data_IF_867414059824
#
_entry.id   IF_867414059824
#
_cell.length_a   1.000
_cell.length_b   1.000
_cell.length_c   1.000
_cell.angle_alpha   90.00
_cell.angle_beta   90.00
_cell.angle_gamma   90.00
#
_symmetry.space_group_name_H-M   'P 1'
#
loop_
_entity.id
_entity.type
_entity.pdbx_description
1 polymer ?
#
# COMPACT_ATOMS: atom_id res chain seq x y z
N UNK A 1 59.54 1.46 -12.53
CA UNK A 1 58.80 0.93 -11.47
C UNK A 1 57.14 1.78 -11.72
N UNK A 2 56.24 0.60 -12.24
CA UNK A 2 54.96 1.29 -12.75
C UNK A 2 54.43 1.57 -10.89
N UNK A 3 52.84 2.57 -11.23
CA UNK A 3 52.12 2.70 -9.99
C UNK A 3 51.21 1.94 -9.83
N UNK A 4 50.95 1.83 -8.52
CA UNK A 4 49.94 0.87 -7.85
C UNK A 4 48.41 1.60 -7.78
N UNK A 5 47.43 1.18 -8.73
CA UNK A 5 45.87 1.62 -8.96
C UNK A 5 45.32 1.76 -7.40
N UNK A 6 44.51 3.04 -7.32
CA UNK A 6 44.07 3.05 -6.46
C UNK A 6 42.71 2.37 -6.19
N UNK A 7 42.18 1.88 -4.89
CA UNK A 7 41.26 1.31 -4.81
C UNK A 7 39.81 1.56 -5.42
N UNK A 8 39.22 1.18 -6.58
CA UNK A 8 37.80 1.82 -6.83
C UNK A 8 36.94 2.32 -5.34
N UNK A 9 36.61 3.40 -5.32
CA UNK A 9 35.71 3.84 -4.09
C UNK A 9 34.42 3.34 -4.54
N UNK A 10 34.05 3.43 -2.63
CA UNK A 10 32.39 3.52 -2.64
C UNK A 10 31.17 2.78 -3.08
N UNK A 11 31.10 1.49 -2.59
CA UNK A 11 30.45 1.00 -2.94
C UNK A 11 28.99 1.88 -2.35
N UNK A 12 27.98 1.99 -3.71
CA UNK A 12 26.95 2.37 -4.24
C UNK A 12 26.07 1.57 -2.86
N UNK A 13 25.50 1.83 -1.83
CA UNK A 13 24.75 1.27 -0.72
C UNK A 13 23.43 1.39 -1.81
N UNK A 14 23.23 0.32 -2.55
CA UNK A 14 21.90 0.06 -3.31
C UNK A 14 20.05 -0.43 -1.98
N UNK A 15 20.09 0.59 -1.85
CA UNK A 15 18.80 0.86 -1.19
C UNK A 15 17.82 -0.93 -2.15
N UNK A 16 17.86 -1.80 -1.04
CA UNK A 16 16.70 -3.14 -1.80
C UNK A 16 15.39 -2.39 -2.50
N UNK A 17 15.76 -2.68 -3.64
CA UNK A 17 14.39 -2.87 -4.78
C UNK A 17 13.39 -3.92 -4.25
N UNK A 18 12.16 -3.30 -3.59
CA UNK A 18 11.15 -3.87 -3.38
C UNK A 18 10.33 -4.10 -4.62
N UNK A 19 10.54 -5.46 -5.06
CA UNK A 19 9.89 -5.50 -6.74
C UNK A 19 9.38 -6.70 -6.82
N UNK A 20 8.10 -6.26 -6.94
CA UNK A 20 6.82 -7.44 -7.35
C UNK A 20 7.09 -9.16 -7.92
N UNK A 21 8.13 -8.60 -9.09
CA UNK A 21 8.83 -9.79 -9.92
C UNK A 21 10.21 -10.76 -8.68
N UNK A 22 10.47 -10.04 -7.97
CA UNK A 22 10.95 -10.67 -6.69
C UNK A 22 10.58 -11.66 -5.54
N UNK A 23 9.09 -10.87 -5.74
CA UNK A 23 8.07 -11.70 -5.04
C UNK A 23 7.58 -12.85 -5.73
N UNK A 24 7.38 -13.02 -6.69
CA UNK A 24 7.46 -13.76 -7.84
C UNK A 24 8.46 -14.59 -8.01
N UNK A 25 9.33 -14.31 -8.24
CA UNK A 25 11.02 -14.68 -8.42
C UNK A 25 11.50 -15.69 -6.92
N UNK A 26 11.41 -15.08 -5.81
CA UNK A 26 11.92 -15.74 -4.65
C UNK A 26 10.65 -16.45 -3.99
N UNK A 27 10.02 -17.28 -4.27
CA UNK A 27 9.17 -18.55 -3.62
C UNK A 27 10.33 -19.01 -3.06
N UNK A 28 11.46 -19.13 -3.30
CA UNK A 28 12.31 -19.90 -2.36
C UNK A 28 13.48 -19.39 -1.25
N UNK A 29 12.56 -18.88 0.00
CA UNK A 29 12.96 -18.17 0.98
C UNK A 29 14.12 -17.11 1.34
N UNK A 30 13.96 -16.49 0.32
CA UNK A 30 15.01 -14.94 0.69
C UNK A 30 14.54 -13.92 2.05
N UNK A 31 15.41 -13.41 2.13
CA UNK A 31 15.51 -12.19 3.25
C UNK A 31 14.69 -11.21 3.01
N UNK A 32 14.93 -10.99 1.49
CA UNK A 32 14.14 -9.98 0.30
C UNK A 32 12.72 -9.96 0.41
N UNK A 33 12.34 -11.41 0.34
CA UNK A 33 10.74 -11.59 -0.13
C UNK A 33 10.17 -11.56 1.11
N UNK A 34 10.59 -11.22 2.39
CA UNK A 34 10.48 -11.71 3.87
C UNK A 34 9.73 -9.86 4.19
N UNK A 35 10.68 -9.15 3.68
CA UNK A 35 10.99 -7.23 3.28
C UNK A 35 9.32 -7.07 2.74
N UNK A 36 9.49 -7.39 1.42
CA UNK A 36 8.62 -7.20 0.63
C UNK A 36 6.99 -7.82 1.07
N UNK A 37 7.08 -8.60 1.75
CA UNK A 37 5.98 -9.20 2.08
C UNK A 37 5.11 -8.32 3.47
N UNK A 38 6.52 -7.93 4.17
CA UNK A 38 6.02 -7.05 5.62
C UNK A 38 5.68 -5.73 5.29
N UNK A 39 6.13 -5.08 4.04
CA UNK A 39 5.72 -3.97 2.76
C UNK A 39 4.26 -3.66 3.01
N UNK A 40 4.26 -5.04 1.61
CA UNK A 40 2.44 -5.35 1.19
C UNK A 40 1.32 -5.57 3.42
N UNK A 41 1.87 -6.54 3.97
CA UNK A 41 0.93 -6.36 4.65
C UNK A 41 1.06 -4.94 5.29
N UNK A 42 2.09 -3.74 5.43
CA UNK A 42 1.84 -2.60 5.97
C UNK A 42 0.69 -1.70 5.20
N UNK A 43 0.85 -2.22 3.64
CA UNK A 43 -0.38 -1.01 2.71
C UNK A 43 -1.32 -1.44 2.80
N UNK A 44 -1.57 -2.99 3.13
CA UNK A 44 -2.66 -4.00 2.67
C UNK A 44 -3.68 -3.96 3.81
N UNK A 45 -3.08 -3.90 5.16
CA UNK A 45 -4.06 -4.91 6.55
C UNK A 45 -5.09 -3.59 6.67
N UNK A 46 -5.24 -2.23 6.48
CA UNK A 46 -6.02 -1.35 6.77
C UNK A 46 -7.29 -1.27 5.98
N UNK A 47 -6.81 -1.56 4.51
CA UNK A 47 -7.55 -1.66 3.46
C UNK A 47 -8.54 -2.56 3.39
N UNK A 48 -8.40 -4.10 3.80
CA UNK A 48 -8.19 -5.42 4.14
C UNK A 48 -9.52 -5.43 5.49
N UNK A 49 -9.33 -4.98 6.06
CA UNK A 49 -9.73 -5.05 7.49
C UNK A 49 -11.33 -4.37 6.92
N UNK A 50 -10.71 -3.09 6.93
CA UNK A 50 -11.88 -1.94 6.48
C UNK A 50 -13.01 -2.50 5.23
N UNK A 51 -12.51 -3.51 4.72
CA UNK A 51 -13.45 -4.24 3.59
C UNK A 51 -14.02 -5.05 4.36
N UNK A 52 -13.43 -5.54 5.62
CA UNK A 52 -14.39 -6.78 5.93
C UNK A 52 -15.17 -6.14 6.95
N UNK A 53 -15.04 -5.48 7.43
CA UNK A 53 -16.02 -4.35 8.35
C UNK A 53 -17.19 -3.87 7.45
N UNK A 54 -16.94 -3.50 6.09
CA UNK A 54 -18.19 -3.41 5.49
C UNK A 54 -18.99 -4.35 5.00
N UNK A 55 -18.37 -5.49 5.07
CA UNK A 55 -19.16 -6.68 4.12
C UNK A 55 -20.08 -6.66 5.63
N UNK A 56 -20.50 -6.44 6.97
CA UNK A 56 -21.01 -6.68 8.05
C UNK A 56 -20.76 -7.68 9.14
N UNK A 57 -19.30 -7.79 9.05
CA UNK A 57 -18.50 -8.33 10.43
C UNK A 57 -18.31 -7.26 11.27
N UNK A 58 -18.40 -7.58 12.55
CA UNK A 58 -18.21 -6.71 14.00
C UNK A 58 -16.49 -6.43 13.55
N UNK A 59 -16.08 -5.93 15.34
CA UNK A 59 -14.53 -5.59 14.71
C UNK A 59 -14.15 -6.86 15.71
N UNK A 60 -14.18 -7.53 16.10
CA UNK A 60 -13.20 -8.91 16.87
C UNK A 60 -13.38 -9.53 15.49
N UNK A 61 -14.37 -10.13 15.16
CA UNK A 61 -15.01 -10.91 13.84
C UNK A 61 -13.47 -10.29 12.56
N UNK A 62 -14.06 -9.27 12.15
CA UNK A 62 -12.95 -8.42 11.04
C UNK A 62 -11.64 -8.60 11.28
N UNK A 63 -10.71 -8.41 13.09
CA UNK A 63 -9.84 -8.79 13.13
C UNK A 63 -9.75 -9.94 12.95
N UNK A 64 -9.93 -10.75 13.62
CA UNK A 64 -9.72 -12.40 13.23
C UNK A 64 -9.43 -12.48 11.85
N UNK A 65 -10.69 -12.62 11.00
CA UNK A 65 -10.85 -12.33 9.50
C UNK A 65 -9.50 -11.46 8.52
N UNK A 66 -9.23 -10.57 9.39
CA UNK A 66 -8.00 -10.07 8.68
C UNK A 66 -6.78 -10.96 8.78
N UNK A 67 -6.34 -11.44 10.18
CA UNK A 67 -5.51 -12.13 10.70
C UNK A 67 -5.02 -13.63 9.66
N UNK A 68 -6.28 -14.29 9.39
CA UNK A 68 -6.84 -15.15 9.01
C UNK A 68 -6.49 -15.23 7.46
N UNK A 69 -7.23 -14.29 7.32
CA UNK A 69 -7.09 -13.92 5.34
C UNK A 69 -5.09 -13.81 4.71
N UNK A 70 -4.70 -12.70 5.97
CA UNK A 70 -3.16 -12.51 5.86
C UNK A 70 -2.32 -13.51 5.83
N UNK A 71 -2.68 -14.58 7.01
CA UNK A 71 -1.90 -16.03 7.31
C UNK A 71 -2.17 -16.67 5.85
N UNK A 72 -3.15 -16.80 5.25
CA UNK A 72 -3.71 -17.31 3.89
C UNK A 72 -2.83 -17.13 2.82
N UNK A 73 -2.82 -15.75 2.46
CA UNK A 73 -2.46 -15.15 1.69
C UNK A 73 -0.38 -15.34 1.75
N UNK A 74 -0.23 -15.37 2.60
CA UNK A 74 1.33 -15.72 3.00
C UNK A 74 1.72 -17.12 3.14
N UNK A 75 0.94 -17.84 2.66
CA UNK A 75 1.00 -19.52 2.34
C UNK A 75 1.60 -19.16 1.08
N UNK A 76 2.72 -19.91 0.37
CA UNK A 76 3.42 -20.05 -0.57
C UNK A 76 2.70 -20.72 -1.50
N UNK A 77 1.58 -19.92 -2.60
CA UNK A 77 0.50 -20.85 -3.31
C UNK A 77 -0.54 -19.47 -3.65
N UNK A 78 -0.88 -18.46 -2.44
CA UNK A 78 -2.08 -17.60 -3.16
C UNK A 78 -1.13 -16.23 -4.03
N UNK A 79 -0.16 -15.62 -3.11
CA UNK A 79 -0.11 -14.91 -4.05
C UNK A 79 1.45 -15.14 -5.43
N UNK A 80 1.49 -16.90 -5.05
CA UNK A 80 2.23 -16.84 -6.57
C UNK A 80 1.01 -17.38 -7.94
N UNK A 81 -0.44 -17.64 -6.85
CA UNK A 81 -1.15 -17.73 -8.57
C UNK A 81 -1.67 -16.13 -9.16
N UNK A 82 -1.13 -15.02 -8.46
CA UNK A 82 -1.71 -13.53 -8.86
C UNK A 82 -1.23 -13.98 -10.29
N UNK A 83 -2.06 -13.53 -11.23
CA UNK A 83 -1.61 -12.98 -12.43
C UNK A 83 -1.86 -11.80 -12.71
N UNK A 84 -1.09 -10.76 -12.89
CA UNK A 84 -1.38 -9.43 -13.12
C UNK A 84 -1.56 -9.08 -14.56
N UNK A 85 -1.71 -10.33 -15.72
CA UNK A 85 -2.34 -10.52 -16.79
C UNK A 85 -4.24 -10.24 -16.68
N UNK A 86 -4.51 -10.54 -15.83
CA UNK A 86 -5.59 -10.25 -15.09
C UNK A 86 -5.90 -8.63 -14.49
N UNK A 87 -4.85 -8.14 -13.97
CA UNK A 87 -5.31 -6.58 -13.82
C UNK A 87 -4.32 -6.32 -12.66
N UNK A 88 -4.48 -5.12 -11.79
CA UNK A 88 -3.72 -4.88 -10.84
C UNK A 88 -4.11 -5.21 -9.37
N UNK A 89 -3.09 -5.49 -8.86
CA UNK A 89 -2.84 -6.28 -7.36
C UNK A 89 -4.00 -5.95 -6.21
N UNK A 90 -4.20 -4.74 -6.24
CA UNK A 90 -5.26 -4.42 -5.67
C UNK A 90 -6.35 -4.92 -5.59
N UNK A 91 -7.08 -5.04 -6.88
CA UNK A 91 -8.04 -5.71 -7.70
C UNK A 91 -7.82 -7.23 -7.25
N UNK A 92 -6.83 -7.97 -7.50
CA UNK A 92 -6.61 -9.18 -7.10
C UNK A 92 -6.54 -9.23 -5.24
N UNK A 93 -6.26 -8.59 -4.78
CA UNK A 93 -6.45 -8.77 -3.08
C UNK A 93 -8.04 -8.59 -2.66
N UNK A 94 -8.64 -7.67 -3.32
CA UNK A 94 -9.90 -7.30 -2.93
C UNK A 94 -10.88 -8.64 -3.39
N UNK A 95 -10.42 -9.45 -4.84
CA UNK A 95 -11.40 -10.27 -5.69
C UNK A 95 -11.40 -11.74 -4.29
N UNK A 96 -9.79 -12.14 -3.99
CA UNK A 96 -9.60 -12.86 -3.35
C UNK A 96 -9.48 -12.76 -1.72
N UNK A 97 -9.83 -11.50 -1.12
CA UNK A 97 -10.63 -11.85 0.04
C UNK A 97 -12.07 -11.69 0.03
N UNK A 98 -12.71 -11.07 -1.04
CA UNK A 98 -14.45 -11.43 -1.15
C UNK A 98 -14.58 -13.01 -1.06
N UNK A 99 -13.56 -14.24 -2.11
CA UNK A 99 -13.91 -14.87 -2.35
C UNK A 99 -13.37 -15.70 -1.07
N UNK A 100 -12.72 -15.50 -0.18
CA UNK A 100 -12.01 -16.53 1.25
C UNK A 100 -13.19 -16.08 2.23
N UNK A 101 -14.14 -14.28 1.69
CA UNK A 101 -15.18 -14.14 3.33
C UNK A 101 -16.45 -15.27 2.63
N UNK A 102 -16.74 -15.18 1.18
CA UNK A 102 -17.70 -16.23 1.08
C UNK A 102 -17.83 -18.08 1.40
N UNK A 103 -16.07 -18.25 1.17
CA UNK A 103 -16.07 -18.97 1.78
C UNK A 103 -15.94 -19.67 3.37
N UNK A 104 -15.38 -18.46 4.16
CA UNK A 104 -15.53 -18.57 5.74
C UNK A 104 -17.32 -19.10 5.97
N UNK A 105 -17.80 -17.73 5.08
CA UNK A 105 -19.51 -17.92 5.57
C UNK A 105 -20.22 -19.64 4.86
N UNK A 106 -19.53 -20.09 4.08
CA UNK A 106 -19.77 -21.39 3.30
C UNK A 106 -19.56 -22.50 4.87
N UNK A 107 -18.09 -22.15 5.03
CA UNK A 107 -17.39 -23.29 6.29
C UNK A 107 -18.02 -23.13 7.62
N UNK A 108 -18.58 -22.17 7.91
CA UNK A 108 -19.20 -21.61 9.03
C UNK A 108 -20.31 -22.46 9.19
N UNK A 109 -21.56 -22.17 7.67
CA UNK A 109 -22.76 -22.32 7.54
C UNK A 109 -22.58 -24.20 7.53
N UNK A 110 -22.31 -24.81 7.53
CA UNK A 110 -21.58 -26.53 7.24
C UNK A 110 -21.40 -27.16 8.77
N UNK A 111 -20.10 -26.28 9.29
CA UNK A 111 -20.20 -26.95 10.60
C UNK A 111 -21.49 -26.38 11.77
N UNK A 112 -22.35 -25.35 11.24
CA UNK A 112 -23.59 -25.14 12.05
C UNK A 112 -24.70 -26.24 11.78
N UNK A 113 -24.63 -26.22 9.93
CA UNK A 113 -25.83 -27.41 9.78
C UNK A 113 -25.94 -28.96 10.39
N UNK A 114 -24.48 -29.09 10.60
CA UNK A 114 -24.87 -30.32 11.30
C UNK A 114 -25.39 -30.05 13.08
N UNK A 115 -26.35 -28.86 13.18
CA UNK A 115 -26.82 -28.38 14.43
C UNK A 115 -28.52 -28.26 14.01
N UNK A 116 -28.64 -27.90 12.73
CA UNK A 116 -29.83 -27.05 12.71
C UNK A 116 -30.46 -26.59 11.32
N UNK A 117 -31.57 -27.18 10.88
CA UNK A 117 -32.46 -26.69 9.70
C UNK A 117 -32.11 -26.34 8.30
N UNK A 118 -32.53 -26.85 7.69
CA UNK A 118 -32.10 -26.79 6.00
C UNK A 118 -32.75 -25.40 5.24
N UNK A 119 -32.35 -24.61 5.16
CA UNK A 119 -33.00 -23.41 4.22
C UNK A 119 -32.83 -23.41 2.66
N UNK A 120 -33.59 -23.28 2.17
CA UNK A 120 -33.60 -23.21 0.77
C UNK A 120 -32.89 -21.57 0.15
N UNK A 121 -32.03 -21.69 -0.28
CA UNK A 121 -31.07 -21.04 -0.64
C UNK A 121 -31.37 -20.35 -2.14
N UNK A 122 -32.10 -20.98 -3.16
CA UNK A 122 -32.46 -21.39 -4.61
C UNK A 122 -32.44 -19.42 -5.47
N UNK A 123 -32.33 -18.81 -4.68
CA UNK A 123 -32.26 -17.42 -5.04
C UNK A 123 -31.28 -16.61 -4.65
N UNK A 124 -30.49 -16.84 -3.98
CA UNK A 124 -29.32 -16.04 -3.00
C UNK A 124 -28.55 -15.41 -3.88
N UNK A 125 -27.91 -15.97 -4.87
CA UNK A 125 -26.75 -15.70 -5.26
C UNK A 125 -26.86 -14.63 -6.63
N UNK A 126 -28.55 -15.06 -7.03
CA UNK A 126 -28.71 -13.55 -7.87
C UNK A 126 -29.16 -12.13 -6.80
N UNK A 127 -29.64 -12.12 -6.13
CA UNK A 127 -29.85 -11.20 -5.01
C UNK A 127 -28.65 -10.61 -4.33
N UNK A 128 -27.37 -11.33 -4.10
CA UNK A 128 -25.92 -11.12 -3.71
C UNK A 128 -25.47 -10.44 -4.93
N UNK A 129 -25.34 -10.76 -6.39
CA UNK A 129 -25.36 -9.99 -7.27
C UNK A 129 -25.70 -8.77 -7.35
N UNK A 130 -26.86 -8.57 -7.19
CA UNK A 130 -27.62 -7.33 -7.34
C UNK A 130 -27.15 -6.20 -5.98
N UNK A 131 -27.12 -6.74 -5.04
CA UNK A 131 -26.44 -5.68 -4.01
C UNK A 131 -25.03 -5.57 -4.05
N UNK A 132 -23.77 -6.51 -4.78
CA UNK A 132 -22.99 -5.92 -5.55
C UNK A 132 -22.94 -4.99 -6.31
N UNK A 133 -23.97 -4.68 -7.02
CA UNK A 133 -23.89 -3.57 -7.92
C UNK A 133 -23.43 -2.37 -6.95
N UNK A 134 -23.91 -2.31 -5.58
CA UNK A 134 -23.43 -1.47 -5.00
C UNK A 134 -21.84 -1.34 -4.71
N UNK A 135 -21.28 -2.46 -5.22
CA UNK A 135 -20.23 -2.40 -5.42
C UNK A 135 -18.96 -1.83 -5.93
N UNK A 136 -19.55 -0.88 -6.36
CA UNK A 136 -18.56 0.27 -7.10
C UNK A 136 -18.31 1.78 -5.57
N UNK A 137 -18.90 1.64 -4.53
CA UNK A 137 -19.00 1.93 -3.29
C UNK A 137 -17.68 1.24 -2.98
N UNK A 138 -18.13 0.22 -2.50
CA UNK A 138 -17.19 -0.28 -2.00
C UNK A 138 -15.40 -0.93 -2.24
N UNK A 139 -15.41 -0.63 -3.64
CA UNK A 139 -13.99 -0.84 -4.59
C UNK A 139 -13.78 0.52 -4.22
N UNK A 140 -14.60 1.84 -4.31
CA UNK A 140 -13.97 2.85 -4.42
C UNK A 140 -13.26 2.72 -2.89
N UNK A 141 -14.01 2.68 -1.64
CA UNK A 141 -13.64 2.86 -0.64
C UNK A 141 -12.44 2.04 -0.66
N UNK A 142 -12.27 0.80 -0.86
CA UNK A 142 -10.75 -0.19 -0.68
C UNK A 142 -9.53 0.66 -1.42
N UNK A 143 -9.85 1.23 -2.70
CA UNK A 143 -8.79 2.26 -3.61
C UNK A 143 -8.40 3.56 -2.75
N UNK A 144 -9.72 4.04 -2.10
CA UNK A 144 -9.11 4.86 -1.24
C UNK A 144 -8.68 4.62 0.31
N UNK A 145 -8.94 3.94 0.67
CA UNK A 145 -8.40 3.22 1.80
C UNK A 145 -6.79 2.87 1.73
N UNK A 146 -6.49 2.17 0.26
CA UNK A 146 -5.58 1.93 0.15
C UNK A 146 -4.26 3.28 0.03
N UNK A 147 -4.83 3.89 -0.87
CA UNK A 147 -4.39 5.43 -0.98
C UNK A 147 -3.99 6.45 -0.04
N UNK A 148 -4.77 6.14 0.99
CA UNK A 148 -4.30 6.97 2.47
C UNK A 148 -3.33 6.53 3.12
N UNK A 149 -3.40 4.96 3.04
CA UNK A 149 -2.42 3.99 3.80
C UNK A 149 -0.60 4.00 2.78
N UNK A 150 -0.85 3.99 2.05
CA UNK A 150 0.39 4.39 1.00
C UNK A 150 1.26 5.98 0.89
N UNK A 151 0.25 6.86 1.09
CA UNK A 151 0.59 8.06 0.70
C UNK A 151 1.00 8.29 2.72
N UNK A 152 0.82 7.96 3.46
CA UNK A 152 0.91 8.03 4.78
C UNK A 152 2.34 7.42 4.90
N UNK A 153 2.32 5.89 4.28
CA UNK A 153 3.65 5.10 4.08
C UNK A 153 4.92 6.14 3.28
N UNK A 154 4.95 6.73 2.35
CA UNK A 154 5.25 7.56 1.57
C UNK A 154 6.01 8.67 2.90
N UNK A 155 4.97 9.40 3.52
CA UNK A 155 5.51 10.65 4.61
C UNK A 155 6.42 10.00 5.21
N UNK A 156 6.03 8.68 6.18
CA UNK A 156 6.96 8.27 6.95
C UNK A 156 8.47 8.14 6.67
N UNK A 157 8.32 7.07 5.36
CA UNK A 157 9.89 6.94 5.14
C UNK A 157 10.55 8.10 4.65
N UNK A 158 9.66 9.16 3.92
CA UNK A 158 10.85 10.64 3.89
C UNK A 158 10.54 11.19 5.39
N UNK A 159 10.16 10.94 6.36
CA UNK A 159 10.37 11.43 7.09
C UNK A 159 12.07 10.76 7.98
N UNK A 160 11.65 9.44 8.30
CA UNK A 160 12.84 8.76 8.55
C UNK A 160 14.23 9.18 7.68
N UNK A 161 13.93 9.70 6.42
CA UNK A 161 15.32 9.86 5.38
C UNK A 161 15.69 10.92 6.08
N UNK A 162 15.17 12.36 6.47
CA UNK A 162 15.14 13.38 6.96
C UNK A 162 15.93 13.52 8.29
N UNK A 163 15.17 12.41 9.15
CA UNK A 163 15.67 12.25 10.39
C UNK A 163 17.00 11.96 10.59
N UNK A 164 17.48 10.61 9.43
CA UNK A 164 18.61 10.05 9.56
C UNK A 164 20.01 11.16 9.67
N UNK A 165 19.38 12.33 8.86
CA UNK A 165 20.17 13.60 8.22
C UNK A 165 20.22 14.56 9.16
N UNK A 166 19.88 14.39 10.24
CA UNK A 166 19.77 15.43 11.69
C UNK A 166 18.31 16.74 11.36
N UNK A 167 17.65 16.70 10.00
CA UNK A 167 16.60 17.48 9.72
C UNK A 167 15.64 17.10 9.96
N UNK A 168 14.89 16.64 10.90
CA UNK A 168 13.21 16.14 11.64
C UNK A 168 12.68 17.62 11.94
N UNK A 169 13.16 18.61 12.46
CA UNK A 169 12.59 19.92 12.13
C UNK A 169 12.38 20.52 10.84
N UNK A 170 12.92 20.40 9.98
CA UNK A 170 12.76 20.85 8.59
C UNK A 170 11.55 19.87 8.35
N UNK A 171 11.61 18.75 7.97
CA UNK A 171 10.82 17.83 7.65
C UNK A 171 9.36 18.46 8.27
N UNK A 172 9.36 18.92 9.61
CA UNK A 172 7.91 18.74 10.50
C UNK A 172 7.52 20.09 9.38
N UNK A 173 8.14 20.89 9.53
CA UNK A 173 7.86 22.63 8.92
C UNK A 173 7.11 22.09 7.67
N UNK A 174 8.19 21.78 6.94
CA UNK A 174 7.75 21.71 5.30
C UNK A 174 6.99 20.78 4.68
N UNK A 175 6.43 19.21 6.04
CA UNK A 175 5.75 19.01 5.25
C UNK A 175 4.20 19.20 5.06
N UNK A 176 3.97 20.03 5.75
CA UNK A 176 2.52 20.68 6.03
C UNK A 176 2.49 21.77 4.52
N UNK A 177 3.24 21.73 3.86
CA UNK A 177 3.52 22.46 2.60
C UNK A 177 2.77 21.31 1.62
N UNK A 178 3.30 20.10 1.93
CA UNK A 178 2.86 18.83 0.81
C UNK A 178 1.72 18.39 1.45
N UNK A 179 0.86 18.05 2.52
CA UNK A 179 -0.37 17.41 2.92
C UNK A 179 -1.78 18.66 2.51
N UNK A 180 -1.32 20.31 3.14
CA UNK A 180 -2.21 21.31 2.81
C UNK A 180 -2.16 21.42 1.89
N UNK A 181 -1.01 21.83 0.78
CA UNK A 181 -1.04 22.35 -0.23
C UNK A 181 -0.59 23.65 -0.21
N UNK A 182 -0.67 24.37 -1.58
CA UNK A 182 0.04 25.45 -1.88
C UNK A 182 -0.47 26.80 -1.27
N UNK A 183 -1.59 26.55 -0.21
CA UNK A 183 -1.90 27.71 0.66
C UNK A 183 -1.98 27.27 2.10
N UNK A 184 -1.22 27.15 2.75
CA UNK A 184 -1.32 26.41 4.01
C UNK A 184 -0.39 27.57 4.46
N UNK A 185 1.10 27.45 5.16
CA UNK A 185 2.15 28.46 5.11
C UNK A 185 3.44 29.36 3.81
N UNK A 186 3.31 30.21 4.36
CA UNK A 186 3.67 31.20 3.58
C UNK A 186 4.90 31.14 3.63
N UNK A 187 6.05 30.97 2.68
CA UNK A 187 7.49 30.96 2.43
C UNK A 187 8.60 31.58 3.75
N UNK A 188 7.67 33.28 4.42
CA UNK A 188 8.56 34.33 5.43
C UNK A 188 8.22 33.53 6.57
N UNK A 189 7.26 32.68 6.67
CA UNK A 189 6.71 32.12 7.88
C UNK A 189 7.74 30.50 8.31
N UNK A 190 8.02 30.18 7.35
CA UNK A 190 8.99 28.71 7.44
C UNK A 190 10.05 29.19 7.57
N UNK A 191 10.67 30.27 6.48
CA UNK A 191 11.78 30.94 6.83
C UNK A 191 12.21 31.41 7.81
N UNK A 192 11.51 31.89 8.97
CA UNK A 192 11.79 32.39 10.28
C UNK A 192 11.61 30.94 11.27
N UNK A 193 10.88 29.81 10.96
CA UNK A 193 11.07 28.96 12.21
C UNK A 193 12.01 28.25 12.02
N UNK A 194 12.42 27.95 10.27
CA UNK A 194 13.92 27.21 9.82
C UNK A 194 15.13 27.76 10.40
N UNK A 195 15.00 29.39 10.45
CA UNK A 195 16.18 29.95 10.55
C UNK A 195 17.17 30.01 9.03
N UNK A 196 16.16 30.26 7.92
CA UNK A 196 16.97 30.64 6.89
C UNK A 196 15.79 31.26 5.75
N UNK A 197 17.07 31.45 4.58
CA UNK A 197 16.00 32.59 4.07
C UNK A 197 14.41 31.92 3.14
N UNK A 198 13.64 32.84 2.70
CA UNK A 198 12.39 32.06 1.99
C UNK A 198 13.20 31.38 0.68
N UNK A 199 14.16 32.24 -0.13
CA UNK A 199 14.39 31.39 -1.59
C UNK A 199 14.75 29.77 -0.73
N UNK A 200 15.75 29.50 0.32
CA UNK A 200 16.24 28.45 0.77
C UNK A 200 14.95 27.61 1.09
N UNK A 201 13.90 28.10 1.76
CA UNK A 201 12.35 27.67 1.76
C UNK A 201 11.93 27.07 0.40
N UNK A 202 11.98 27.68 -0.44
CA UNK A 202 11.09 27.19 -1.83
C UNK A 202 12.04 26.01 -2.57
N UNK A 203 13.49 26.12 -2.22
CA UNK A 203 14.17 25.34 -2.96
C UNK A 203 14.34 23.87 -1.59
N UNK A 204 13.90 23.86 -1.01
CA UNK A 204 13.78 23.09 0.15
C UNK A 204 12.85 22.33 -0.15
N UNK A 205 11.50 22.91 -0.52
CA UNK A 205 10.32 22.32 -0.69
C UNK A 205 10.26 21.43 -2.25
N UNK A 206 11.12 22.54 -3.27
CA UNK A 206 11.13 21.49 -4.41
C UNK A 206 11.63 20.25 -4.37
N UNK A 207 12.69 20.46 -3.57
CA UNK A 207 13.65 19.03 -3.42
C UNK A 207 12.50 17.95 -2.35
N UNK A 208 11.89 18.43 -1.33
CA UNK A 208 10.83 17.62 -1.12
C UNK A 208 10.02 16.85 -1.49
N UNK A 209 9.44 17.97 -2.66
CA UNK A 209 8.42 17.26 -3.39
C UNK A 209 8.99 16.43 -4.30
N UNK A 210 10.11 16.44 -5.43
CA UNK A 210 11.42 15.53 -5.33
C UNK A 210 11.14 14.15 -5.17
N UNK A 211 11.93 14.23 -3.72
CA UNK A 211 12.37 13.43 -3.17
C UNK A 211 10.55 12.12 -2.77
N UNK A 212 9.62 13.04 -2.09
CA UNK A 212 8.18 12.43 -1.90
C UNK A 212 7.88 11.73 -3.58
N UNK A 213 7.72 12.58 -4.51
CA UNK A 213 7.74 11.77 -5.49
C UNK A 213 8.22 10.28 -6.24
N UNK A 214 9.24 10.66 -5.68
CA UNK A 214 10.51 8.87 -6.16
C UNK A 214 10.23 8.43 -4.93
N UNK A 215 9.87 8.63 -3.93
CA UNK A 215 9.70 7.49 -2.56
C UNK A 215 8.29 6.90 -3.03
N UNK A 216 7.44 7.34 -3.52
CA UNK A 216 5.93 7.18 -4.22
C UNK A 216 6.05 6.46 -5.54
N UNK A 217 6.74 7.02 -6.42
CA UNK A 217 7.17 6.39 -7.76
C UNK A 217 8.06 4.50 -7.22
N UNK A 218 8.86 4.53 -6.12
CA UNK A 218 9.34 3.46 -5.81
C UNK A 218 8.20 2.16 -4.69
N UNK A 219 7.51 3.12 -4.26
CA UNK A 219 6.45 2.33 -3.56
C UNK A 219 5.40 1.83 -4.33
N UNK A 220 5.30 2.62 -5.52
CA UNK A 220 3.89 2.21 -6.73
C UNK A 220 4.92 1.15 -7.38
N UNK A 221 5.83 0.80 -8.32
CA UNK A 221 6.59 0.04 -8.61
C UNK A 221 6.59 -1.12 -7.50
N UNK A 222 7.12 -1.24 -6.46
CA UNK A 222 6.89 -2.22 -5.74
C UNK A 222 5.56 -3.43 -5.70
N UNK A 223 4.94 -3.03 -6.53
CA UNK A 223 3.40 -3.37 -6.37
C UNK A 223 3.30 -4.07 -8.17
N UNK A 224 4.17 -3.52 -8.82
CA UNK A 224 3.87 -3.73 -10.32
C UNK A 224 5.34 -4.19 -10.79
N UNK A 225 4.79 -5.22 -11.74
CA UNK A 225 6.07 -6.21 -12.55
C UNK A 225 6.79 -4.86 -13.83
N UNK A 226 5.54 -4.35 -14.30
CA UNK A 226 6.24 -3.70 -15.28
C UNK A 226 6.42 -1.68 -15.28
N UNK A 227 7.47 -1.41 -15.06
CA UNK A 227 7.70 0.04 -14.65
C UNK A 227 6.90 1.03 -15.49
N UNK A 228 6.43 0.29 -16.60
CA UNK A 228 5.67 1.66 -17.54
C UNK A 228 4.33 1.60 -17.11
N UNK A 229 3.23 0.96 -16.28
CA UNK A 229 2.31 0.93 -15.06
C UNK A 229 2.30 2.18 -14.48
N UNK A 230 3.55 2.49 -13.85
CA UNK A 230 3.33 3.37 -12.19
C UNK A 230 2.82 4.53 -12.97
N UNK A 231 2.76 5.15 -13.94
CA UNK A 231 2.42 6.41 -14.27
C UNK A 231 0.88 6.36 -14.37
N UNK A 232 0.18 5.21 -14.81
CA UNK A 232 -1.19 5.04 -14.79
C UNK A 232 -1.98 4.19 -13.21
N UNK A 233 -1.15 3.80 -12.75
CA UNK A 233 -1.45 3.34 -10.84
C UNK A 233 -1.21 4.99 -10.43
N UNK A 234 -0.51 5.56 -10.57
CA UNK A 234 -0.06 6.99 -9.78
C UNK A 234 -1.64 7.73 -10.39
N UNK A 235 -1.97 8.19 -11.11
CA UNK A 235 -3.07 8.95 -12.04
C UNK A 235 -4.21 8.03 -10.83
N UNK A 236 -4.46 6.72 -11.30
CA UNK A 236 -5.81 5.95 -10.53
C UNK A 236 -5.36 6.06 -8.91
N UNK A 237 -4.44 6.34 -8.42
CA UNK A 237 -4.61 5.99 -6.71
C UNK A 237 -4.89 7.65 -6.46
N UNK A 238 -4.53 9.15 -6.97
CA UNK A 238 -5.74 10.59 -7.17
C UNK A 238 -6.60 10.36 -7.26
N UNK A 239 -7.01 9.71 -8.38
CA UNK A 239 -8.68 9.29 -8.85
C UNK A 239 -9.41 8.77 -7.44
N UNK A 240 -9.22 7.84 -6.63
CA UNK A 240 -9.48 7.39 -5.82
C UNK A 240 -9.63 8.75 -4.27
N UNK A 241 -8.90 9.31 -4.75
CA UNK A 241 -8.67 10.78 -3.73
C UNK A 241 -9.94 11.51 -3.52
N UNK A 242 -9.86 11.38 -5.03
CA UNK A 242 -10.85 12.90 -5.68
C UNK A 242 -12.20 12.45 -5.94
N UNK A 243 -12.84 11.34 -5.81
CA UNK A 243 -14.63 10.76 -5.57
C UNK A 243 -14.40 10.37 -4.80
#
# INVERSE_FOLDING_TARGET
MPKSPLPPGHSRESFPTTRWSLILEAGDAGLDAHKALAELCRIYWYPIFAYIRRTGHDANDAEDLTQTYFARLLEKGVIAAADQRKGRFRAFLRTDCHHFLIDQHRRHSRERAVASISIDTSDGEGRYRHELADGNTLDHHFDRTWAVTLLGRVLELLGEEYARSGRSLHFDQLKIVLVEGRRSISAATLAARLGISENAVNVAVHRLRKRYRTILEEQVAATLDDPAEIADEIRSLFDALTK
#
